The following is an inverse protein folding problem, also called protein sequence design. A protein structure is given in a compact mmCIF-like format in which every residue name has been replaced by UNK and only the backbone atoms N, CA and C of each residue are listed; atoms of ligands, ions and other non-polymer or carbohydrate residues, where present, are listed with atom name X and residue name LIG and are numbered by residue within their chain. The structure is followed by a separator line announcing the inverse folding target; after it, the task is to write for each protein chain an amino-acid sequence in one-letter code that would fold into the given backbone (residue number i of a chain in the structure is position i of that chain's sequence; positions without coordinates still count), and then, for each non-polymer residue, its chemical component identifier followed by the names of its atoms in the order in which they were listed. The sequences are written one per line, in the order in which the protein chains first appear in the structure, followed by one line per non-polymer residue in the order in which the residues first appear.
data_IF_281086196751
#
_entry.id   IF_281086196751
#
_cell.length_a   1.000
_cell.length_b   1.000
_cell.length_c   1.000
_cell.angle_alpha   90.00
_cell.angle_beta   90.00
_cell.angle_gamma   90.00
#
_symmetry.space_group_name_H-M   'P 1'
#
loop_
_entity.id
_entity.type
_entity.pdbx_description
1 polymer ?
#
# COMPACT_ATOMS: atom_id res chain seq x y z
N UNK A 1 18.94 23.93 8.35
CA UNK A 1 18.04 22.43 7.78
C UNK A 1 17.19 21.68 8.21
N UNK A 2 16.14 21.56 7.51
CA UNK A 2 14.65 20.91 8.10
C UNK A 2 14.95 19.64 7.96
N UNK A 3 14.45 19.73 9.37
CA UNK A 3 14.81 18.09 9.83
C UNK A 3 13.12 17.27 9.85
N UNK A 4 13.11 16.14 9.24
CA UNK A 4 11.79 15.40 8.65
C UNK A 4 11.94 14.19 9.35
N UNK A 5 11.07 13.44 10.45
CA UNK A 5 10.63 12.31 10.86
C UNK A 5 9.63 11.16 10.41
N UNK A 6 9.78 9.79 10.02
CA UNK A 6 8.81 9.37 9.36
C UNK A 6 8.41 8.13 10.26
N UNK A 7 7.62 7.78 10.97
CA UNK A 7 7.12 6.73 11.58
C UNK A 7 6.51 5.75 11.26
N UNK A 8 7.03 4.17 11.20
CA UNK A 8 6.06 3.12 10.73
C UNK A 8 6.31 2.05 11.81
N UNK A 9 5.02 1.54 12.29
CA UNK A 9 5.08 -0.17 12.70
C UNK A 9 4.89 -1.00 11.37
N UNK A 10 6.48 -1.41 11.94
CA UNK A 10 6.74 -2.65 10.80
C UNK A 10 6.52 -4.00 11.25
N UNK A 11 5.94 -4.37 12.73
CA UNK A 11 6.30 -5.30 13.12
C UNK A 11 5.67 -6.78 12.03
N UNK A 12 4.66 -6.12 11.13
CA UNK A 12 4.21 -7.31 9.95
C UNK A 12 4.96 -7.93 9.18
N UNK A 13 5.68 -6.61 9.26
CA UNK A 13 6.94 -7.15 8.13
C UNK A 13 8.16 -6.65 7.83
N UNK A 14 8.66 -6.68 8.77
CA UNK A 14 10.18 -6.62 8.97
C UNK A 14 11.40 -7.63 8.64
N UNK A 15 10.53 -9.05 8.72
CA UNK A 15 11.53 -9.74 7.71
C UNK A 15 11.48 -10.17 6.41
N UNK A 16 10.84 -8.52 5.44
CA UNK A 16 10.83 -8.56 4.36
C UNK A 16 12.03 -7.85 4.15
N UNK A 17 12.81 -8.50 2.67
CA UNK A 17 14.10 -7.90 1.97
C UNK A 17 13.62 -6.53 1.27
N UNK A 18 14.06 -5.41 2.06
CA UNK A 18 13.42 -3.94 1.86
C UNK A 18 15.01 -3.54 0.50
N UNK A 19 15.87 -4.47 0.20
CA UNK A 19 17.19 -3.67 -0.40
C UNK A 19 16.81 -2.84 -1.82
N UNK A 20 15.77 -3.40 -2.62
CA UNK A 20 14.80 -3.07 -3.81
C UNK A 20 13.97 -2.40 -3.78
N UNK A 21 13.76 -1.61 -2.59
CA UNK A 21 12.88 -0.41 -1.94
C UNK A 21 12.47 0.37 -3.46
N UNK A 22 13.58 0.97 -3.67
CA UNK A 22 13.64 2.12 -5.35
C UNK A 22 13.11 1.83 -6.31
N UNK A 23 13.14 0.00 -6.50
CA UNK A 23 13.32 -0.25 -7.47
C UNK A 23 11.59 -0.78 -7.72
N UNK A 24 11.17 -1.25 -6.45
CA UNK A 24 9.53 -2.18 -6.78
C UNK A 24 9.15 -2.50 -5.01
N UNK A 25 7.86 -2.26 -4.89
CA UNK A 25 6.99 -2.51 -4.07
C UNK A 25 7.73 -3.94 -3.30
N UNK A 26 8.49 -4.46 -2.38
CA UNK A 26 9.04 -6.25 -2.46
C UNK A 26 7.83 -7.01 -1.67
N UNK A 27 6.54 -6.73 -2.05
CA UNK A 27 5.75 -7.45 -1.65
C UNK A 27 4.45 -7.01 -0.18
N UNK A 28 4.69 -6.16 0.26
CA UNK A 28 4.25 -5.93 1.16
C UNK A 28 3.26 -4.37 1.44
N UNK A 29 2.46 -4.47 1.98
CA UNK A 29 1.43 -2.95 2.30
C UNK A 29 1.82 -1.72 1.23
N UNK A 30 0.88 -1.35 0.50
CA UNK A 30 1.15 0.23 -0.26
C UNK A 30 1.43 1.29 1.29
N UNK A 31 0.84 1.36 1.81
CA UNK A 31 0.97 2.56 2.75
C UNK A 31 2.84 2.19 3.42
N UNK A 32 2.92 1.32 3.98
CA UNK A 32 4.25 0.92 4.65
C UNK A 32 5.73 1.26 3.47
N UNK A 33 5.30 0.53 2.27
CA UNK A 33 6.23 0.55 0.91
C UNK A 33 6.17 2.09 1.03
N UNK A 34 5.02 3.27 0.71
CA UNK A 34 5.52 4.17 0.16
C UNK A 34 6.06 5.10 1.76
N UNK A 35 5.89 4.80 2.50
CA UNK A 35 7.15 5.26 4.11
C UNK A 35 8.12 5.20 3.53
N UNK A 36 8.39 3.74 3.32
CA UNK A 36 9.84 3.61 2.92
C UNK A 36 10.68 4.68 1.97
N UNK A 37 9.83 4.29 0.91
CA UNK A 37 10.16 4.72 -0.50
C UNK A 37 10.32 6.12 -0.20
N UNK A 38 9.46 6.92 0.37
CA UNK A 38 9.62 8.71 0.33
C UNK A 38 11.11 8.69 1.33
N UNK A 39 11.03 8.14 2.46
CA UNK A 39 11.58 8.53 2.84
C UNK A 39 12.88 8.21 2.60
N UNK A 40 12.99 7.03 1.73
CA UNK A 40 14.42 6.91 0.98
C UNK A 40 14.65 7.84 0.07
N UNK A 41 13.91 8.16 -0.67
CA UNK A 41 14.03 8.82 -2.14
C UNK A 41 14.14 10.21 -1.57
N UNK A 42 14.07 10.94 -0.23
CA UNK A 42 14.23 11.83 0.23
C UNK A 42 15.49 11.98 1.02
N UNK A 43 16.18 10.95 1.68
CA UNK A 43 17.47 11.13 2.08
C UNK A 43 18.65 10.62 1.09
N UNK A 44 17.80 10.63 0.00
CA UNK A 44 19.05 10.20 -1.29
C UNK A 44 18.99 11.81 -2.23
N UNK A 45 18.60 12.51 -1.70
CA UNK A 45 18.24 13.94 -2.58
C UNK A 45 19.21 15.01 -1.50
N UNK A 46 19.72 15.83 -2.41
CA UNK A 46 20.35 16.99 -1.97
C UNK A 46 19.55 17.84 -1.96
N UNK A 47 18.39 17.75 -1.05
CA UNK A 47 17.64 18.88 -0.94
C UNK A 47 17.84 19.86 0.62
N UNK A 48 18.74 19.55 1.19
CA UNK A 48 18.93 20.35 2.64
C UNK A 48 17.72 19.77 3.23
N UNK A 49 16.81 18.83 3.22
CA UNK A 49 16.76 18.20 4.57
C UNK A 49 17.23 16.91 5.27
N UNK A 50 17.10 16.89 6.62
CA UNK A 50 17.96 15.35 6.96
C UNK A 50 16.16 15.04 7.57
N UNK A 51 16.37 13.58 6.98
CA UNK A 51 15.26 12.29 7.23
C UNK A 51 15.70 11.23 7.83
N UNK A 52 14.68 10.85 9.18
CA UNK A 52 14.84 9.81 9.48
C UNK A 52 13.71 8.97 9.52
N UNK A 53 13.66 7.77 9.67
CA UNK A 53 12.70 6.51 9.73
C UNK A 53 12.92 5.81 11.03
N UNK A 54 12.03 6.16 12.06
CA UNK A 54 11.04 5.55 12.66
C UNK A 54 10.57 4.26 13.14
N UNK A 55 11.61 3.40 13.46
CA UNK A 55 10.64 1.87 13.32
C UNK A 55 10.55 0.86 14.39
N UNK A 56 9.52 0.10 14.75
CA UNK A 56 9.35 -0.96 15.66
C UNK A 56 9.95 -2.34 16.03
N UNK A 57 11.03 -2.21 14.37
CA UNK A 57 11.53 -3.41 14.22
C UNK A 57 12.86 -2.89 13.38
N UNK A 58 13.87 -3.61 13.41
CA UNK A 58 15.13 -3.35 12.14
C UNK A 58 14.37 -4.46 10.87
N UNK A 59 14.45 -3.80 10.01
CA UNK A 59 13.99 -3.83 8.62
C UNK A 59 14.77 -4.90 8.13
N UNK A 60 14.73 -6.07 7.46
CA UNK A 60 15.68 -6.43 6.18
C UNK A 60 16.12 -5.64 5.61
N UNK A 61 17.64 -5.96 5.36
CA UNK A 61 18.33 -6.12 4.16
C UNK A 61 17.84 -4.06 3.73
N UNK A 62 17.35 -3.20 4.93
CA UNK A 62 17.22 -1.96 4.70
C UNK A 62 18.39 -0.98 3.78
N UNK A 63 18.42 -0.25 2.76
CA UNK A 63 19.33 0.27 2.38
C UNK A 63 20.38 1.46 3.49
N UNK A 64 20.86 1.19 3.43
CA UNK A 64 22.08 2.22 4.57
C UNK A 64 22.24 3.80 4.55
N UNK A 65 21.64 4.20 3.34
CA UNK A 65 21.62 5.49 2.78
C UNK A 65 20.20 5.99 3.81
N UNK A 66 19.11 5.82 4.07
CA UNK A 66 18.78 6.11 4.80
C UNK A 66 19.12 5.80 6.58
N UNK A 67 19.16 7.00 7.45
CA UNK A 67 18.63 6.89 8.80
C UNK A 67 17.58 6.44 9.54
N UNK A 68 17.78 5.18 9.84
CA UNK A 68 16.59 4.10 10.43
C UNK A 68 17.17 4.18 11.93
N UNK A 69 16.03 4.42 13.15
CA UNK A 69 16.00 3.90 14.52
C UNK A 69 15.00 3.23 14.78
N UNK A 70 15.08 2.58 16.37
CA UNK A 70 13.97 1.35 16.72
C UNK A 70 13.66 1.86 17.60
N UNK A 71 12.40 1.93 17.40
CA UNK A 71 11.74 2.36 18.98
C UNK A 71 10.53 1.32 19.34
N UNK A 72 9.84 1.49 20.33
CA UNK A 72 9.10 0.94 20.88
C UNK A 72 7.56 0.86 19.98
N UNK A 73 7.05 2.32 20.17
CA UNK A 73 5.93 2.55 19.41
C UNK A 73 5.99 3.95 18.85
N UNK A 74 5.13 4.61 18.79
CA UNK A 74 4.71 6.19 18.56
C UNK A 74 4.38 6.75 19.55
N UNK A 75 4.66 6.92 20.45
CA UNK A 75 5.42 7.58 21.48
C UNK A 75 6.87 8.26 22.03
N UNK A 76 7.14 6.99 21.62
CA UNK A 76 8.70 6.89 21.88
C UNK A 76 8.82 7.77 21.00
N UNK A 77 8.50 7.47 19.56
CA UNK A 77 9.12 7.83 18.59
C UNK A 77 9.06 9.13 18.51
N UNK A 78 7.63 9.75 19.01
CA UNK A 78 7.78 11.60 19.10
C UNK A 78 8.30 12.06 20.22
N UNK A 79 8.86 11.73 21.35
CA UNK A 79 9.34 12.04 22.04
C UNK A 79 11.14 11.89 21.79
N UNK A 80 11.65 11.12 21.28
CA UNK A 80 13.05 11.13 20.68
C UNK A 80 13.47 11.78 19.58
N UNK A 81 12.15 12.08 18.76
CA UNK A 81 12.08 13.23 17.64
C UNK A 81 12.17 14.20 18.16
N UNK A 82 11.59 14.96 19.20
CA UNK A 82 11.36 16.51 19.76
C UNK A 82 12.41 16.62 20.05
N UNK A 83 13.37 14.68 21.24
CA UNK A 83 14.86 15.55 21.68
C UNK A 83 15.85 15.89 20.68
N UNK A 84 15.52 14.71 19.43
CA UNK A 84 16.65 15.24 18.46
C UNK A 84 16.60 16.99 17.77
N UNK A 85 15.81 17.48 18.00
CA UNK A 85 15.08 18.80 17.27
C UNK A 85 14.61 18.48 16.03
N UNK A 86 13.52 17.61 15.85
CA UNK A 86 12.77 17.57 14.60
C UNK A 86 11.82 18.24 14.57
N UNK A 87 11.96 18.53 13.04
CA UNK A 87 10.63 19.99 12.83
C UNK A 87 9.12 19.16 13.05
N UNK A 88 9.47 18.02 12.04
CA UNK A 88 8.12 17.15 11.86
C UNK A 88 8.28 15.57 11.66
N UNK A 89 7.35 15.44 12.29
CA UNK A 89 7.32 13.65 12.50
C UNK A 89 5.97 13.64 11.77
N UNK A 90 5.57 12.16 10.48
CA UNK A 90 4.93 12.23 9.26
C UNK A 90 4.81 10.69 9.77
N UNK A 91 3.14 10.77 10.31
CA UNK A 91 2.91 9.44 10.43
C UNK A 91 1.58 8.82 10.20
N UNK A 92 1.56 7.49 9.52
CA UNK A 92 0.29 7.10 8.97
C UNK A 92 -1.30 7.67 9.82
N UNK A 93 -2.54 7.64 8.99
CA UNK A 93 -3.83 7.61 9.82
C UNK A 93 -3.81 6.05 10.49
N UNK A 94 -3.67 5.94 12.32
CA UNK A 94 -4.29 4.95 12.33
C UNK A 94 -5.20 5.12 13.54
N UNK A 95 -6.34 4.62 13.69
CA UNK A 95 -7.46 4.75 14.95
C UNK A 95 -7.32 4.66 16.04
N UNK A 96 -6.40 3.68 16.35
CA UNK A 96 -5.65 3.28 18.06
C UNK A 96 -4.69 4.53 18.41
N UNK A 97 -4.44 5.62 17.39
CA UNK A 97 -3.58 6.64 17.80
C UNK A 97 -4.24 7.91 18.47
N UNK A 98 -5.48 7.78 17.43
CA UNK A 98 -6.65 8.66 17.83
C UNK A 98 -7.62 8.18 19.58
N UNK A 99 -7.83 7.23 19.33
CA UNK A 99 -8.55 6.19 21.14
C UNK A 99 -7.73 6.58 21.90
N UNK A 100 -6.60 6.21 21.82
CA UNK A 100 -5.45 6.71 22.98
C UNK A 100 -4.56 8.28 23.11
N UNK A 101 -5.22 8.92 22.15
CA UNK A 101 -4.90 10.22 22.05
C UNK A 101 -2.97 10.64 22.18
N UNK A 102 -2.65 9.47 21.10
CA UNK A 102 -1.29 9.08 21.03
C UNK A 102 -0.41 10.44 20.67
N UNK A 103 -1.02 11.04 19.95
CA UNK A 103 -0.26 11.82 19.07
C UNK A 103 -0.29 13.02 19.35
N UNK A 104 0.45 13.93 20.56
CA UNK A 104 0.69 14.95 21.47
C UNK A 104 2.07 15.09 21.56
N UNK A 105 2.62 15.92 21.83
CA UNK A 105 3.89 16.57 21.92
C UNK A 105 3.94 17.54 23.02
N UNK A 106 5.57 17.93 23.34
CA UNK A 106 5.77 18.93 25.00
C UNK A 106 6.51 19.78 24.04
N UNK A 107 7.27 20.00 23.32
CA UNK A 107 7.98 21.07 22.18
C UNK A 107 6.87 21.55 20.95
N UNK A 108 7.66 21.51 20.28
CA UNK A 108 8.11 22.57 18.80
C UNK A 108 7.58 21.44 17.63
N UNK A 109 7.41 19.71 18.05
CA UNK A 109 7.28 18.77 16.91
C UNK A 109 6.40 19.20 16.67
N UNK A 110 6.28 19.48 15.08
CA UNK A 110 4.57 19.33 14.02
C UNK A 110 4.20 18.00 13.56
N UNK A 111 2.98 17.29 13.95
CA UNK A 111 2.67 16.22 13.59
C UNK A 111 1.96 16.55 11.97
N UNK A 112 2.41 15.64 11.45
CA UNK A 112 1.97 15.74 9.90
C UNK A 112 0.79 14.01 9.74
N UNK A 113 -0.62 13.98 9.60
CA UNK A 113 -1.16 12.59 9.12
C UNK A 113 -1.22 12.44 8.21
N UNK A 114 -0.49 11.09 7.49
CA UNK A 114 -1.08 11.04 6.05
C UNK A 114 -1.96 9.91 5.71
N UNK A 115 -2.80 9.69 5.26
CA UNK A 115 -3.90 9.39 4.80
C UNK A 115 -4.56 8.62 4.15
N UNK A 116 -4.33 7.37 4.08
CA UNK A 116 -4.19 5.79 3.25
C UNK A 116 -5.22 5.43 3.01
N UNK A 117 -6.46 5.88 3.77
CA UNK A 117 -7.34 5.07 4.14
C UNK A 117 -8.70 6.25 4.20
N UNK A 118 -9.91 5.74 4.05
CA UNK A 118 -10.99 7.39 4.16
C UNK A 118 -11.40 7.17 6.05
N UNK A 119 -11.29 8.28 6.44
CA UNK A 119 -11.11 8.70 8.00
C UNK A 119 -12.56 8.65 8.54
N UNK A 120 -13.23 7.90 9.91
CA UNK A 120 -14.51 8.19 10.28
C UNK A 120 -14.40 9.65 11.23
N UNK A 121 -15.87 9.93 11.09
CA UNK A 121 -15.95 11.60 11.61
C UNK A 121 -15.72 11.84 12.98
N UNK A 122 -15.40 11.01 13.97
CA UNK A 122 -14.81 11.11 15.04
C UNK A 122 -13.40 11.65 15.11
N UNK A 123 -12.91 10.53 14.47
CA UNK A 123 -11.17 10.44 14.44
C UNK A 123 -10.89 12.64 13.46
N UNK A 124 -11.85 12.55 12.36
CA UNK A 124 -11.80 13.56 11.68
C UNK A 124 -11.64 14.88 13.37
N UNK A 125 -12.76 14.59 13.64
CA UNK A 125 -13.01 15.38 15.09
C UNK A 125 -11.85 15.81 15.88
N UNK A 126 -10.74 14.70 15.98
CA UNK A 126 -9.91 14.80 17.33
C UNK A 126 -8.78 15.45 16.04
N UNK A 127 -8.45 15.36 15.05
CA UNK A 127 -7.43 16.07 13.92
C UNK A 127 -8.08 17.28 14.17
N UNK A 128 -8.83 18.05 13.82
CA UNK A 128 -10.01 19.25 13.80
C UNK A 128 -9.20 19.94 14.93
N UNK A 129 -9.66 19.11 15.81
CA UNK A 129 -9.29 19.97 17.35
C UNK A 129 -8.03 19.43 18.35
N UNK A 130 -7.03 18.82 17.89
CA UNK A 130 -5.65 18.62 17.73
C UNK A 130 -4.47 19.55 17.72
N UNK A 131 -3.87 20.42 18.30
CA UNK A 131 -2.82 21.95 17.88
C UNK A 131 -1.93 21.12 17.79
N UNK A 132 -1.49 19.76 17.88
CA UNK A 132 0.01 19.21 17.28
C UNK A 132 -0.11 18.39 16.29
N UNK A 133 -1.49 18.33 15.80
CA UNK A 133 -1.69 17.68 14.35
C UNK A 133 -1.94 19.16 13.24
N UNK A 134 -0.64 19.21 12.58
CA UNK A 134 -0.28 20.66 12.15
C UNK A 134 -1.15 20.09 10.54
N UNK A 135 -1.14 18.80 9.95
CA UNK A 135 -1.73 18.92 8.75
C UNK A 135 -2.15 16.94 8.71
N UNK A 136 -3.77 17.45 7.74
CA UNK A 136 -3.52 15.69 7.22
C UNK A 136 -3.67 15.63 5.88
N UNK A 137 -2.82 14.57 5.64
CA UNK A 137 -2.17 14.53 4.12
C UNK A 137 -3.12 13.53 3.37
N UNK A 138 -4.14 13.46 2.45
CA UNK A 138 -4.91 12.86 1.44
C UNK A 138 -4.26 12.20 0.63
N UNK A 139 -4.24 10.92 0.14
CA UNK A 139 -3.37 10.29 -1.18
C UNK A 139 -4.45 10.88 -2.17
N UNK A 140 -5.28 11.56 -2.48
CA UNK A 140 -6.07 11.80 -3.39
C UNK A 140 -7.04 12.90 -3.27
N UNK A 141 -7.37 13.60 -4.06
CA UNK A 141 -8.18 14.80 -3.75
C UNK A 141 -9.66 14.37 -3.52
N UNK A 142 -10.26 13.14 -4.33
CA UNK A 142 -11.42 12.94 -4.09
C UNK A 142 -11.92 12.34 -2.77
N UNK A 143 -11.03 12.03 -1.70
CA UNK A 143 -10.45 11.22 -0.66
C UNK A 143 -10.72 12.87 0.02
N UNK A 144 -9.76 13.91 -0.01
CA UNK A 144 -9.75 15.52 0.62
C UNK A 144 -11.32 16.10 0.41
N UNK A 145 -11.62 15.72 -0.72
CA UNK A 145 -13.31 17.01 -1.69
C UNK A 145 -14.44 16.15 -0.44
N UNK A 146 -13.99 15.04 0.21
CA UNK A 146 -14.93 13.88 1.20
C UNK A 146 -15.25 15.16 2.52
N UNK A 147 -14.44 15.37 2.68
CA UNK A 147 -14.55 16.24 3.88
C UNK A 147 -13.96 17.86 4.32
N UNK A 148 -14.64 18.26 2.72
CA UNK A 148 -14.41 20.01 2.48
C UNK A 148 -15.64 20.66 3.73
N UNK A 149 -17.10 19.82 4.53
CA UNK A 149 -17.69 20.57 4.81
C UNK A 149 -17.52 20.43 6.82
N UNK A 150 -16.22 19.69 6.67
CA UNK A 150 -15.56 19.31 7.88
C UNK A 150 -14.86 20.33 8.57
N UNK A 151 -14.39 20.85 10.16
CA UNK A 151 -13.07 21.89 10.15
C UNK A 151 -11.90 21.22 9.79
N UNK A 152 -11.89 20.18 9.93
CA UNK A 152 -10.30 19.18 9.51
C UNK A 152 -10.08 19.59 8.07
N UNK A 153 -10.75 20.02 7.46
CA UNK A 153 -10.54 20.55 5.94
C UNK A 153 -9.52 21.58 6.03
N UNK A 154 -9.50 22.69 7.05
CA UNK A 154 -8.59 23.94 7.06
C UNK A 154 -7.08 23.21 7.19
N UNK A 155 -6.49 22.32 7.24
CA UNK A 155 -5.79 21.16 7.69
C UNK A 155 -5.19 20.30 6.80
N UNK A 156 -6.11 20.13 5.94
CA UNK A 156 -6.33 19.19 5.03
C UNK A 156 -5.76 19.76 3.80
N UNK A 157 -4.82 18.89 2.88
CA UNK A 157 -4.29 18.76 1.41
C UNK A 157 -4.18 17.56 1.16
N UNK A 158 -3.49 17.16 -0.09
CA UNK A 158 -3.43 15.99 -0.82
C UNK A 158 -2.18 16.07 -1.61
N UNK A 159 -1.56 14.89 -1.73
CA UNK A 159 -0.64 14.73 -2.10
C UNK A 159 -0.66 13.09 -2.90
N UNK A 160 -0.70 13.24 -3.62
CA UNK A 160 -0.64 11.54 -4.35
C UNK A 160 0.21 10.79 -4.30
N UNK A 161 -0.31 9.26 -4.35
CA UNK A 161 0.97 8.61 -3.83
C UNK A 161 1.48 8.06 -5.37
N UNK A 162 2.95 8.18 -4.90
CA UNK A 162 4.34 8.06 -5.53
C UNK A 162 4.60 6.71 -6.11
N UNK A 163 4.42 6.66 -7.57
CA UNK A 163 4.64 5.57 -8.36
C UNK A 163 6.02 5.42 -9.17
N UNK A 164 7.35 4.69 -9.04
CA UNK A 164 8.52 4.58 -9.98
C UNK A 164 8.40 4.08 -10.78
N UNK A 165 8.28 4.72 -12.03
CA UNK A 165 8.41 4.49 -13.22
C UNK A 165 9.55 4.11 -14.05
N UNK A 166 10.65 4.69 -13.59
CA UNK A 166 11.92 4.60 -14.01
C UNK A 166 12.00 2.90 -14.63
N UNK A 167 12.49 3.02 -16.28
CA UNK A 167 12.98 1.80 -16.75
C UNK A 167 11.30 1.06 -17.03
N UNK A 168 10.52 1.49 -16.79
CA UNK A 168 9.12 0.93 -17.40
C UNK A 168 8.88 1.02 -18.77
N UNK A 169 8.88 2.38 -18.78
CA UNK A 169 8.58 3.60 -20.27
C UNK A 169 8.96 2.54 -21.23
N UNK A 170 10.90 2.41 -21.15
CA UNK A 170 10.77 1.64 -22.68
C UNK A 170 10.55 0.68 -22.76
N UNK A 171 10.60 -0.32 -21.85
CA UNK A 171 9.55 -1.82 -21.73
C UNK A 171 8.66 -1.92 -22.23
N UNK A 172 7.78 -1.03 -22.52
CA UNK A 172 6.41 -0.82 -23.02
C UNK A 172 6.38 -0.35 -24.41
N UNK A 173 7.37 0.04 -24.88
CA UNK A 173 7.96 -0.15 -26.47
C UNK A 173 7.97 -0.94 -27.11
N UNK A 174 8.79 -2.03 -26.17
CA UNK A 174 9.21 -3.16 -27.06
C UNK A 174 8.12 -4.36 -26.84
N UNK A 175 7.18 -4.32 -26.00
CA UNK A 175 6.34 -4.73 -26.20
C UNK A 175 4.87 -4.50 -26.45
N UNK A 176 4.45 -3.96 -27.56
CA UNK A 176 3.13 -2.94 -27.58
C UNK A 176 1.71 -3.46 -27.31
N UNK A 177 0.86 -3.33 -26.82
CA UNK A 177 -0.80 -4.06 -26.88
C UNK A 177 -1.02 -4.92 -27.39
N UNK A 178 -0.87 -4.09 -29.35
CA UNK A 178 -1.57 -5.36 -29.76
C UNK A 178 -0.51 -7.13 -30.13
N UNK A 179 0.30 -6.95 -29.46
CA UNK A 179 1.37 -7.97 -29.30
C UNK A 179 0.91 -8.99 -28.52
N UNK A 180 0.11 -8.47 -27.33
CA UNK A 180 0.01 -9.26 -26.05
C UNK A 180 -0.87 -10.60 -26.19
N UNK A 181 -0.82 -11.54 -25.46
CA UNK A 181 -1.97 -12.44 -25.87
C UNK A 181 -2.68 -12.07 -24.90
N UNK A 182 -4.03 -13.02 -24.63
CA UNK A 182 -4.94 -12.62 -24.05
C UNK A 182 -5.16 -12.99 -22.43
N UNK A 183 -3.77 -12.36 -21.79
CA UNK A 183 -3.39 -12.14 -20.33
C UNK A 183 -4.39 -11.08 -19.51
N UNK A 184 -4.72 -11.54 -18.29
CA UNK A 184 -5.45 -10.96 -17.71
C UNK A 184 -4.57 -10.97 -16.00
N UNK A 185 -4.98 -9.88 -15.35
CA UNK A 185 -3.72 -9.90 -14.37
C UNK A 185 -4.51 -9.29 -13.10
N UNK A 186 -5.04 -9.62 -12.20
CA UNK A 186 -5.27 -9.41 -10.74
C UNK A 186 -3.99 -9.28 -9.89
N UNK A 187 -4.34 -7.71 -9.24
CA UNK A 187 -3.18 -7.16 -8.09
C UNK A 187 -3.91 -6.85 -7.03
N UNK A 188 -3.57 -7.55 -6.32
CA UNK A 188 -4.02 -6.88 -4.86
C UNK A 188 -4.12 -8.00 -3.52
N UNK A 189 -4.59 -7.73 -2.49
CA UNK A 189 -5.05 -8.67 -1.17
C UNK A 189 -6.20 -9.45 -1.70
N UNK A 190 -6.41 -10.91 -1.44
CA UNK A 190 -7.45 -11.62 -2.04
C UNK A 190 -8.20 -11.29 -0.40
N UNK A 191 -9.02 -10.54 -0.50
CA UNK A 191 -9.87 -10.34 0.66
C UNK A 191 -11.52 -9.69 -0.16
N UNK A 192 -12.62 -9.68 0.88
CA UNK A 192 -13.84 -9.67 0.35
C UNK A 192 -13.95 -7.87 -0.43
N UNK A 193 -13.49 -6.88 0.34
CA UNK A 193 -13.39 -5.80 -0.29
C UNK A 193 -12.67 -5.08 -0.94
N UNK A 194 -11.70 -6.13 -1.52
CA UNK A 194 -10.89 -5.93 -2.80
C UNK A 194 -11.58 -6.14 -4.30
N UNK A 195 -12.75 -7.13 -3.77
CA UNK A 195 -13.80 -7.80 -5.00
C UNK A 195 -12.98 -8.76 -5.70
N UNK A 196 -11.69 -9.46 -5.43
CA UNK A 196 -11.30 -10.24 -6.38
C UNK A 196 -12.31 -11.53 -6.52
N UNK A 197 -13.72 -11.82 -5.66
CA UNK A 197 -14.68 -12.80 -6.35
C UNK A 197 -15.42 -12.60 -7.81
N UNK A 198 -15.84 -11.00 -7.87
CA UNK A 198 -16.21 -10.81 -8.48
C UNK A 198 -15.52 -10.92 -10.40
N UNK A 199 -14.08 -10.76 -10.27
CA UNK A 199 -13.36 -11.38 -11.42
C UNK A 199 -13.62 -13.27 -11.20
N UNK A 200 -13.02 -13.67 -10.56
CA UNK A 200 -13.31 -15.46 -10.32
C UNK A 200 -14.74 -15.55 -10.93
N UNK A 201 -15.81 -14.92 -10.12
CA UNK A 201 -17.01 -15.11 -10.76
C UNK A 201 -18.02 -15.06 -12.52
N UNK A 202 -16.80 -14.31 -12.63
CA UNK A 202 -16.90 -13.95 -14.45
C UNK A 202 -16.03 -14.70 -15.02
N UNK A 203 -14.99 -15.23 -14.65
CA UNK A 203 -14.29 -16.42 -15.25
C UNK A 203 -14.57 -17.24 -15.99
N UNK A 204 -15.54 -17.92 -15.68
CA UNK A 204 -16.50 -19.11 -16.90
C UNK A 204 -16.95 -18.34 -17.72
N UNK A 205 -17.62 -17.13 -17.92
CA UNK A 205 -17.89 -16.12 -19.14
C UNK A 205 -16.76 -15.82 -20.18
N UNK A 206 -15.73 -15.71 -19.12
CA UNK A 206 -14.65 -14.78 -20.01
C UNK A 206 -13.94 -15.87 -21.03
N UNK A 207 -13.54 -17.64 -20.27
CA UNK A 207 -13.32 -18.43 -21.05
C UNK A 207 -14.47 -18.90 -22.20
N UNK A 208 -15.44 -18.76 -22.03
CA UNK A 208 -16.59 -18.75 -23.34
C UNK A 208 -16.60 -18.29 -24.52
N UNK A 209 -16.13 -16.80 -24.12
CA UNK A 209 -15.79 -15.62 -25.12
C UNK A 209 -13.96 -16.02 -25.51
N UNK A 210 -13.49 -15.65 -24.68
CA UNK A 210 -11.67 -15.91 -25.13
C UNK A 210 -11.18 -17.46 -24.66
N UNK A 211 -11.21 -18.73 -25.62
CA UNK A 211 -11.17 -19.83 -24.58
C UNK A 211 -9.35 -20.06 -23.87
N UNK A 212 -8.74 -18.79 -24.65
CA UNK A 212 -7.47 -19.22 -24.67
C UNK A 212 -6.94 -18.34 -23.36
N UNK A 213 -7.93 -17.16 -22.75
CA UNK A 213 -7.57 -16.65 -21.62
C UNK A 213 -6.78 -17.09 -20.40
N UNK A 214 -5.62 -16.25 -20.17
CA UNK A 214 -4.99 -16.60 -19.03
C UNK A 214 -5.14 -15.38 -17.78
N UNK A 215 -5.59 -16.42 -16.48
CA UNK A 215 -5.68 -15.11 -15.42
C UNK A 215 -4.35 -15.39 -14.35
N UNK A 216 -3.10 -13.91 -13.91
CA UNK A 216 -2.46 -14.32 -13.23
C UNK A 216 -2.69 -13.55 -12.23
N UNK A 217 -2.54 -13.83 -10.95
CA UNK A 217 -3.24 -13.49 -9.53
C UNK A 217 -2.26 -12.71 -8.62
N UNK A 218 -1.56 -11.94 -8.36
CA UNK A 218 -0.44 -11.51 -7.73
C UNK A 218 -1.26 -10.60 -6.61
N UNK A 219 -1.01 -11.38 -5.54
CA UNK A 219 -1.53 -11.24 -4.05
C UNK A 219 -2.00 -12.51 -3.30
N UNK A 220 -1.80 -12.16 -2.04
CA UNK A 220 -2.55 -13.02 -1.52
C UNK A 220 -3.95 -12.64 -0.42
N UNK A 221 -4.67 -13.66 0.40
CA UNK A 221 -5.16 -12.81 1.59
C UNK A 221 -5.05 -13.08 2.74
N UNK A 222 -3.53 -13.48 3.04
CA UNK A 222 -2.52 -13.32 4.13
C UNK A 222 -1.47 -12.04 3.97
N UNK A 223 -1.60 -11.03 2.86
CA UNK A 223 -1.09 -9.94 2.88
C UNK A 223 -0.57 -8.89 3.64
N UNK A 224 -1.96 -8.90 4.64
CA UNK A 224 -2.02 -7.83 5.83
C UNK A 224 -2.23 -8.79 7.08
N UNK A 225 -2.20 -9.78 7.07
CA UNK A 225 -2.21 -10.82 8.16
C UNK A 225 -1.59 -12.31 7.99
N UNK A 226 -0.35 -12.30 8.14
CA UNK A 226 0.26 -13.74 7.51
C UNK A 226 -0.14 -14.66 8.36
N UNK A 227 -0.69 -14.63 9.40
CA UNK A 227 -1.15 -15.50 10.49
C UNK A 227 -2.79 -16.42 9.70
N UNK A 228 -3.31 -15.36 9.11
CA UNK A 228 -4.30 -16.20 8.62
C UNK A 228 -4.48 -17.13 7.83
N UNK A 229 -5.36 -17.94 8.47
CA UNK A 229 -5.39 -19.22 7.81
C UNK A 229 -6.03 -19.50 6.26
N UNK A 230 -5.84 -19.99 5.27
CA UNK A 230 -6.22 -19.95 3.96
C UNK A 230 -7.13 -21.06 3.87
N UNK A 231 -8.25 -21.35 2.87
CA UNK A 231 -8.82 -22.19 2.04
C UNK A 231 -8.35 -23.26 1.33
N UNK A 232 -8.51 -24.10 0.85
CA UNK A 232 -8.27 -25.51 0.11
C UNK A 232 -7.26 -24.85 -1.31
N UNK A 233 -7.73 -23.67 -1.81
CA UNK A 233 -7.11 -23.89 -2.92
C UNK A 233 -5.76 -22.23 -2.51
N UNK A 234 -5.59 -22.19 -1.08
CA UNK A 234 -4.54 -21.55 -0.57
C UNK A 234 -4.26 -20.04 -0.88
N UNK A 235 -5.90 -19.53 -1.61
CA UNK A 235 -6.36 -18.23 -2.09
C UNK A 235 -6.45 -17.02 -1.06
N UNK A 236 -7.57 -17.09 0.30
CA UNK A 236 -8.39 -16.01 0.89
C UNK A 236 -8.41 -17.12 2.03
N UNK A 237 -8.94 -16.62 3.08
CA UNK A 237 -9.84 -16.93 4.28
C UNK A 237 -10.90 -18.53 4.02
N UNK A 238 -10.81 -19.14 4.10
CA UNK A 238 -11.99 -20.58 4.06
C UNK A 238 -13.52 -19.94 3.89
N UNK A 239 -13.90 -19.14 4.10
CA UNK A 239 -15.47 -18.34 4.34
C UNK A 239 -15.30 -17.67 2.74
N UNK A 240 -14.12 -16.55 2.49
CA UNK A 240 -14.19 -15.69 0.94
C UNK A 240 -13.84 -16.92 0.60
N UNK A 241 -13.15 -17.68 0.52
CA UNK A 241 -12.79 -18.39 -1.12
C UNK A 241 -14.24 -19.44 -1.08
N UNK A 242 -14.66 -19.86 -0.65
CA UNK A 242 -15.93 -20.51 -1.03
C UNK A 242 -16.96 -19.89 -1.32
N UNK A 243 -16.93 -18.39 -1.53
CA UNK A 243 -17.77 -17.56 -2.86
C UNK A 243 -17.33 -17.68 -3.97
N UNK A 244 -16.04 -17.92 -4.44
CA UNK A 244 -15.74 -18.07 -5.44
C UNK A 244 -14.65 -19.37 -6.01
N UNK A 245 -14.72 -20.64 -5.51
CA UNK A 245 -14.07 -21.20 -5.50
C UNK A 245 -14.62 -22.19 -6.60
N UNK A 246 -15.76 -22.42 -6.62
CA UNK A 246 -16.55 -23.21 -7.91
C UNK A 246 -16.59 -22.65 -9.15
N UNK A 247 -16.11 -21.50 -9.30
CA UNK A 247 -16.35 -20.71 -10.34
C UNK A 247 -14.99 -21.01 -11.16
N UNK A 248 -13.47 -21.24 -10.17
CA UNK A 248 -12.60 -20.85 -10.65
C UNK A 248 -11.89 -22.58 -10.69
N UNK A 249 -12.31 -23.44 -10.03
CA UNK A 249 -11.42 -24.84 -9.77
C UNK A 249 -12.77 -26.01 -10.18
N UNK A 250 -11.53 -27.40 -10.40
CA UNK A 250 -12.83 -28.09 -10.65
C UNK A 250 -11.90 -29.17 -10.17
N UNK A 251 -12.57 -30.34 -9.35
CA UNK A 251 -12.09 -31.28 -8.80
C UNK A 251 -11.24 -30.83 -7.63
N UNK A 252 -11.72 -29.87 -6.99
CA UNK A 252 -10.68 -29.39 -6.05
C UNK A 252 -9.18 -28.72 -6.66
N UNK A 253 -9.20 -28.32 -7.63
CA UNK A 253 -7.90 -27.89 -8.07
C UNK A 253 -8.21 -26.92 -9.15
N UNK A 254 -7.35 -25.68 -9.04
CA UNK A 254 -7.78 -24.57 -9.89
C UNK A 254 -7.79 -25.07 -11.71
N UNK A 255 -8.58 -23.95 -12.37
CA UNK A 255 -8.51 -23.89 -13.54
C UNK A 255 -6.89 -24.23 -14.37
N UNK A 256 -6.39 -24.61 -15.34
CA UNK A 256 -5.27 -24.74 -16.27
C UNK A 256 -5.03 -23.24 -16.23
N UNK A 257 -6.16 -22.50 -16.20
CA UNK A 257 -6.34 -21.24 -17.15
C UNK A 257 -5.46 -20.19 -16.07
N UNK A 258 -5.47 -20.28 -14.65
CA UNK A 258 -5.52 -19.50 -13.23
C UNK A 258 -4.09 -19.67 -13.15
N UNK A 259 -3.10 -18.42 -12.88
CA UNK A 259 -1.84 -18.97 -12.26
C UNK A 259 -1.64 -18.40 -11.11
N UNK A 260 -1.77 -18.49 -9.79
CA UNK A 260 -1.54 -17.93 -8.38
C UNK A 260 0.17 -17.32 -8.23
N UNK A 261 0.56 -16.53 -8.61
CA UNK A 261 1.73 -16.09 -8.53
C UNK A 261 2.05 -15.42 -7.10
N UNK A 262 1.39 -15.30 -6.14
CA UNK A 262 1.42 -15.19 -4.56
C UNK A 262 2.15 -13.34 -4.33
N UNK A 263 2.98 -13.42 -3.57
CA UNK A 263 3.32 -12.14 -3.18
C UNK A 263 4.51 -11.66 -3.83
N UNK A 264 4.63 -10.85 -5.23
CA UNK A 264 5.32 -10.43 -6.02
C UNK A 264 6.19 -9.02 -5.82
N UNK A 265 7.57 -9.06 -5.39
CA UNK A 265 8.14 -7.48 -5.91
C UNK A 265 8.46 -7.03 -7.62
N UNK A 266 9.59 -6.98 -7.52
CA UNK A 266 10.44 -7.06 -8.48
C UNK A 266 9.83 -7.93 -9.87
N UNK A 267 9.80 -9.35 -9.13
CA UNK A 267 9.68 -10.36 -10.42
C UNK A 267 8.25 -9.86 -11.02
N UNK A 268 6.82 -9.27 -10.43
CA UNK A 268 5.82 -8.89 -11.49
C UNK A 268 5.85 -8.18 -12.86
N UNK A 269 6.83 -7.96 -13.34
CA UNK A 269 7.57 -6.66 -14.11
C UNK A 269 7.14 -7.83 -15.08
N UNK A 270 7.16 -8.70 -15.84
CA UNK A 270 7.45 -9.55 -16.71
C UNK A 270 5.85 -9.88 -16.95
N UNK A 271 5.50 -10.24 -15.71
CA UNK A 271 3.64 -10.26 -16.24
C UNK A 271 3.27 -9.00 -16.22
N UNK A 272 3.71 -7.98 -16.31
CA UNK A 272 2.86 -6.79 -16.39
C UNK A 272 2.83 -6.55 -17.64
N UNK A 273 4.00 -6.57 -18.54
CA UNK A 273 4.83 -6.57 -19.64
C UNK A 273 3.81 -7.20 -20.29
N UNK A 274 3.07 -8.14 -20.00
CA UNK A 274 2.58 -9.69 -21.46
C UNK A 274 0.87 -8.97 -20.94
N UNK A 275 0.78 -8.32 -19.76
CA UNK A 275 -0.90 -8.08 -19.25
C UNK A 275 -1.48 -7.48 -20.65
N UNK A 276 -2.53 -7.79 -21.20
CA UNK A 276 -3.78 -6.87 -21.82
C UNK A 276 -4.51 -6.48 -20.78
N UNK A 277 -5.19 -7.22 -19.83
CA UNK A 277 -6.00 -6.30 -19.30
C UNK A 277 -5.89 -6.40 -17.53
N UNK A 278 -5.87 -5.05 -16.45
CA UNK A 278 -5.40 -5.35 -15.73
C UNK A 278 -6.61 -5.25 -14.71
N UNK A 279 -6.77 -6.27 -14.18
CA UNK A 279 -7.95 -5.73 -12.53
C UNK A 279 -7.48 -5.54 -11.08
N UNK A 280 -7.20 -4.39 -10.88
CA UNK A 280 -6.57 -4.01 -9.76
C UNK A 280 -7.55 -4.16 -8.71
N UNK A 281 -8.50 -3.71 -8.24
CA UNK A 281 -9.71 -3.78 -7.31
C UNK A 281 -11.32 -3.65 -8.50
N UNK A 282 -11.82 -4.80 -8.56
CA UNK A 282 -12.95 -4.94 -9.27
C UNK A 282 -14.11 -4.34 -9.04
N UNK A 283 -14.11 -4.39 -7.08
CA UNK A 283 -15.07 -3.91 -6.12
C UNK A 283 -15.30 -2.28 -6.18
N UNK A 284 -13.83 -1.44 -6.01
CA UNK A 284 -13.96 0.09 -6.67
C UNK A 284 -14.60 0.73 -4.19
N UNK A 285 -14.37 -0.09 -3.58
CA UNK A 285 -15.65 0.74 -2.76
C UNK A 285 -14.40 0.50 -1.58
N UNK A 286 -13.06 0.85 -1.65
CA UNK A 286 -12.21 0.94 -0.20
C UNK A 286 -10.99 1.73 -0.95
N UNK A 287 -10.80 2.23 -2.39
CA UNK A 287 -9.61 3.19 -2.53
C UNK A 287 -10.10 4.27 -2.58
N UNK A 288 -8.90 4.91 -2.06
CA UNK A 288 -8.43 6.17 -2.01
C UNK A 288 -7.43 7.09 -3.44
N UNK A 289 -6.65 5.68 -3.27
CA UNK A 289 -5.12 5.71 -4.24
C UNK A 289 -5.17 4.26 -4.56
N UNK A 290 -5.28 3.91 -6.12
CA UNK A 290 -5.31 2.45 -6.54
C UNK A 290 -3.67 2.15 -7.14
N UNK A 291 -2.54 2.32 -5.94
CA UNK A 291 -1.10 1.66 -6.80
C UNK A 291 -1.08 0.77 -7.71
N UNK A 292 -1.82 -0.52 -7.40
CA UNK A 292 -1.40 -1.74 -8.34
C UNK A 292 -2.56 -0.67 -9.64
N UNK A 293 -3.53 0.40 -10.20
CA UNK A 293 -3.98 0.02 -11.09
C UNK A 293 -2.94 1.31 -11.88
N UNK A 294 -2.43 1.96 -11.18
CA UNK A 294 -1.64 2.78 -11.69
C UNK A 294 0.27 2.04 -12.54
N UNK A 295 0.10 0.79 -11.45
CA UNK A 295 1.36 0.03 -12.14
C UNK A 295 0.99 -0.86 -13.52
N UNK A 296 -0.36 -1.36 -13.94
CA UNK A 296 -1.30 -1.89 -14.48
C UNK A 296 -1.40 -0.69 -15.93
N UNK A 297 -1.22 0.40 -15.75
CA UNK A 297 -0.85 1.12 -16.72
C UNK A 297 0.06 1.14 -17.83
#
# INVERSE_FOLDING_TARGET
MKKVAFFIDNTSIYDVDASTILQANPGIGGTEYLIMLVSMLLSCRDNGLCIRLYMTRKQHNMPKELSCFIVSDIAEAISHAEEEGFDCLVVKHNAEYVQRDCLTTNGNLEIIVWCHVFICYWELNYYANNSHVKYVVHVGREALDLYRDHPVFEKSTYIYNLVNLEGCMNKVEENPFIKRGHVVTYIGSIVPYKGFHLLALAWPQILREVPDAQLYVIGSGQLYNSASELGPLGLASPEYEQVFSSAISQEGKLLDSIHLMGRLGKGKEGILLRTKVGVPNPSGITETFCLSAVELQ
#
